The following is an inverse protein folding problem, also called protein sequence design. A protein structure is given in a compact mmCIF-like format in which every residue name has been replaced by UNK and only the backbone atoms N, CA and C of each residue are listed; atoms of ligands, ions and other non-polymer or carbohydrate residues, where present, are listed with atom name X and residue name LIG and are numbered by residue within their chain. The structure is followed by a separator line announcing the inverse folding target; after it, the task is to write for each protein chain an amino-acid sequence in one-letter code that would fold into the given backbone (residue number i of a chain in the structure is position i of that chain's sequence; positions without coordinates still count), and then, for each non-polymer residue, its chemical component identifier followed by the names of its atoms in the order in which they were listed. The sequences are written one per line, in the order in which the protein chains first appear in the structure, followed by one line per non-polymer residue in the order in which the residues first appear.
data_IF_713539126511
#
_entry.id   IF_713539126511
#
_cell.length_a   1.000
_cell.length_b   1.000
_cell.length_c   1.000
_cell.angle_alpha   90.00
_cell.angle_beta   90.00
_cell.angle_gamma   90.00
#
_symmetry.space_group_name_H-M   'P 1'
#
loop_
_entity.id
_entity.type
_entity.pdbx_description
1 polymer ?
#
# COMPACT_ATOMS: atom_id res chain seq x y z
N UNK A 1 -10.51 77.14 13.71
CA UNK A 1 -10.28 76.79 12.14
C UNK A 1 -9.45 75.88 11.94
N UNK A 2 -9.30 75.02 13.45
CA UNK A 2 -8.55 73.52 12.60
C UNK A 2 -8.39 72.26 13.58
N UNK A 3 -9.58 72.03 14.41
CA UNK A 3 -10.47 71.10 15.26
C UNK A 3 -11.17 69.91 14.01
N UNK A 4 -11.61 70.31 12.53
CA UNK A 4 -11.98 69.30 11.61
C UNK A 4 -11.31 68.24 10.75
N UNK A 5 -9.98 68.11 10.87
CA UNK A 5 -9.51 67.26 9.79
C UNK A 5 -8.93 66.01 10.55
N UNK A 6 -8.56 65.63 11.88
CA UNK A 6 -8.19 64.21 12.70
C UNK A 6 -9.25 63.42 12.56
N UNK A 7 -10.83 63.44 12.48
CA UNK A 7 -11.43 62.24 12.40
C UNK A 7 -12.02 61.43 10.92
N UNK A 8 -11.28 62.30 10.15
CA UNK A 8 -11.61 61.75 8.96
C UNK A 8 -11.24 60.27 8.20
N UNK A 9 -9.43 60.80 8.75
CA UNK A 9 -8.66 59.49 8.35
C UNK A 9 -8.59 58.44 9.21
N UNK A 10 -9.32 58.20 10.41
CA UNK A 10 -9.59 56.89 10.74
C UNK A 10 -10.77 55.60 10.31
N UNK A 11 -11.57 56.22 9.78
CA UNK A 11 -12.66 55.69 8.78
C UNK A 11 -12.54 54.99 7.68
N UNK A 12 -11.65 55.11 7.07
CA UNK A 12 -10.61 54.54 5.72
C UNK A 12 -9.81 53.53 5.93
N UNK A 13 -9.55 52.72 6.90
CA UNK A 13 -9.41 51.23 7.09
C UNK A 13 -10.02 50.54 7.58
N UNK A 14 -11.72 50.66 6.69
CA UNK A 14 -12.59 49.77 6.70
C UNK A 14 -12.25 49.01 5.79
N UNK A 15 -11.11 48.07 5.64
CA UNK A 15 -11.09 47.19 4.57
C UNK A 15 -12.37 46.49 4.45
N UNK A 16 -13.26 46.43 3.91
CA UNK A 16 -14.37 45.65 3.16
C UNK A 16 -14.12 44.39 2.95
N UNK A 17 -14.35 43.02 4.00
CA UNK A 17 -13.66 41.86 4.30
C UNK A 17 -14.28 41.27 2.91
N UNK A 18 -13.87 41.15 1.79
CA UNK A 18 -13.91 40.47 0.60
C UNK A 18 -14.83 39.18 0.54
N UNK A 19 -15.78 39.50 1.28
CA UNK A 19 -17.07 38.67 0.92
C UNK A 19 -16.88 37.23 -0.23
N UNK A 20 -16.16 36.37 0.36
CA UNK A 20 -16.10 35.15 -0.15
C UNK A 20 -17.29 34.82 -0.77
N UNK A 21 -17.50 34.51 -2.46
CA UNK A 21 -18.41 33.87 -3.24
C UNK A 21 -18.40 32.45 -2.25
N UNK A 22 -19.77 32.03 -2.06
CA UNK A 22 -20.13 30.67 -1.33
C UNK A 22 -19.82 29.46 -2.17
N UNK A 23 -19.59 29.69 -3.59
CA UNK A 23 -19.55 28.51 -4.30
C UNK A 23 -18.14 28.48 -4.19
N UNK A 24 -17.44 29.08 -4.34
CA UNK A 24 -15.46 29.06 -4.34
C UNK A 24 -15.19 28.16 -2.44
N UNK A 25 -15.77 28.63 -2.04
CA UNK A 25 -15.47 28.41 -0.42
C UNK A 25 -16.14 26.33 -0.39
N UNK A 26 -17.06 26.05 -1.13
CA UNK A 26 -17.16 24.85 -0.77
C UNK A 26 -16.61 24.25 -1.89
N UNK A 27 -16.41 24.87 -3.30
CA UNK A 27 -15.68 24.23 -4.31
C UNK A 27 -14.17 23.22 -3.56
N UNK A 28 -13.62 24.84 -3.29
CA UNK A 28 -12.26 24.41 -3.28
C UNK A 28 -12.07 23.03 -1.86
N UNK A 29 -12.23 23.12 -1.39
CA UNK A 29 -12.50 21.77 0.03
C UNK A 29 -12.77 20.42 -0.69
N UNK A 30 -14.02 20.54 -1.53
CA UNK A 30 -13.91 18.96 -2.46
C UNK A 30 -13.19 19.28 -3.48
N UNK A 31 -12.86 19.82 -3.92
CA UNK A 31 -11.58 19.87 -5.18
C UNK A 31 -10.91 19.23 -4.44
N UNK A 32 -9.79 19.49 -3.15
CA UNK A 32 -9.02 18.89 -2.32
C UNK A 32 -9.24 17.82 -2.37
N UNK A 33 -10.75 16.88 -1.45
CA UNK A 33 -10.93 15.71 -0.81
C UNK A 33 -10.47 15.01 -2.35
N UNK A 34 -11.28 15.45 -3.67
CA UNK A 34 -10.99 14.49 -4.85
C UNK A 34 -9.64 14.41 -5.10
N UNK A 35 -8.68 15.16 -5.33
CA UNK A 35 -7.16 14.96 -5.39
C UNK A 35 -6.38 14.31 -4.32
N UNK A 36 -6.96 14.24 -3.32
CA UNK A 36 -6.02 13.40 -2.31
C UNK A 36 -6.56 11.46 -2.84
N UNK A 37 -8.12 11.71 -3.00
CA UNK A 37 -8.37 10.46 -3.09
C UNK A 37 -8.06 9.25 -4.33
N UNK A 38 -8.11 10.61 -5.36
CA UNK A 38 -7.55 9.99 -6.56
C UNK A 38 -5.52 9.78 -6.23
N UNK A 39 -5.25 10.18 -5.87
CA UNK A 39 -3.46 9.91 -5.44
C UNK A 39 -3.44 9.12 -4.60
N UNK A 40 -4.20 8.37 -3.84
CA UNK A 40 -3.84 7.02 -2.85
C UNK A 40 -4.67 5.97 -3.99
N UNK A 41 -5.68 6.37 -4.67
CA UNK A 41 -5.99 4.97 -6.13
C UNK A 41 -4.86 4.97 -6.46
N UNK A 42 -4.23 5.65 -7.13
CA UNK A 42 -2.86 5.76 -7.95
C UNK A 42 -2.00 5.32 -7.21
N UNK A 43 -1.55 5.21 -6.28
CA UNK A 43 -0.60 4.78 -5.43
C UNK A 43 -0.88 3.83 -5.25
N UNK A 44 -2.22 3.04 -4.79
CA UNK A 44 -2.25 1.72 -4.82
C UNK A 44 -2.52 0.71 -6.08
N UNK A 45 -2.57 1.64 -6.83
CA UNK A 45 -2.55 0.78 -8.44
C UNK A 45 -0.75 0.58 -8.93
N UNK A 46 0.08 1.37 -8.88
CA UNK A 46 1.73 1.32 -8.51
C UNK A 46 2.25 0.32 -7.73
N UNK A 47 1.67 0.31 -6.14
CA UNK A 47 1.87 -0.51 -5.69
C UNK A 47 1.56 -2.11 -5.88
N UNK A 48 0.18 -2.44 -6.61
CA UNK A 48 -0.03 -3.74 -7.11
C UNK A 48 0.88 -3.99 -8.37
N UNK A 49 1.13 -2.72 -9.33
CA UNK A 49 2.00 -3.46 -10.71
C UNK A 49 3.82 -3.76 -9.68
N UNK A 50 4.16 -2.73 -8.82
CA UNK A 50 5.58 -3.39 -8.21
C UNK A 50 5.17 -4.51 -7.28
N UNK A 51 4.53 -5.34 -6.78
CA UNK A 51 3.96 -6.62 -6.15
C UNK A 51 3.76 -7.65 -7.10
N UNK A 52 3.13 -7.50 -8.26
CA UNK A 52 3.19 -8.38 -9.61
C UNK A 52 4.87 -8.40 -9.97
N UNK A 53 5.80 -7.48 -10.42
CA UNK A 53 7.02 -7.42 -11.30
C UNK A 53 7.52 -8.02 -9.53
N UNK A 54 7.50 -7.53 -8.40
CA UNK A 54 8.95 -8.08 -7.35
C UNK A 54 8.29 -9.23 -7.42
N UNK A 55 6.99 -10.39 -7.60
CA UNK A 55 6.53 -11.55 -7.28
C UNK A 55 7.29 -12.26 -8.11
N UNK A 56 7.08 -12.02 -9.28
CA UNK A 56 7.93 -12.69 -10.54
C UNK A 56 9.31 -12.87 -10.35
N UNK A 57 9.91 -11.56 -10.01
CA UNK A 57 11.11 -11.99 -9.35
C UNK A 57 11.65 -12.98 -8.46
N UNK A 58 10.79 -12.80 -7.62
CA UNK A 58 11.27 -13.78 -6.17
C UNK A 58 10.57 -15.34 -6.75
N UNK A 59 9.70 -15.38 -7.32
CA UNK A 59 9.52 -17.03 -7.69
C UNK A 59 10.54 -17.13 -8.62
N UNK A 60 10.76 -16.68 -9.94
CA UNK A 60 12.13 -16.88 -10.64
C UNK A 60 13.35 -17.00 -9.74
N UNK A 61 13.53 -16.33 -8.47
CA UNK A 61 15.19 -16.31 -7.90
C UNK A 61 14.67 -17.85 -7.23
N UNK A 62 13.40 -18.26 -6.26
CA UNK A 62 13.20 -18.91 -5.79
C UNK A 62 13.53 -20.21 -6.81
N UNK A 63 12.91 -20.83 -7.77
CA UNK A 63 13.11 -21.47 -9.22
C UNK A 63 14.25 -22.19 -8.95
N UNK A 64 15.87 -20.88 -9.51
CA UNK A 64 16.93 -21.27 -10.10
C UNK A 64 17.59 -21.65 -8.71
N UNK A 65 17.70 -21.34 -7.89
CA UNK A 65 18.49 -21.29 -6.62
C UNK A 65 18.05 -22.35 -5.12
N UNK A 66 16.60 -22.48 -5.14
CA UNK A 66 15.71 -23.46 -4.46
C UNK A 66 16.72 -24.88 -4.29
N UNK A 67 17.11 -25.28 -3.35
CA UNK A 67 17.70 -26.95 -3.23
C UNK A 67 16.63 -27.61 -3.69
N UNK A 68 16.63 -29.12 -4.18
CA UNK A 68 15.34 -30.22 -4.59
C UNK A 68 15.70 -31.13 -3.18
N UNK A 69 16.87 -30.81 -2.85
CA UNK A 69 16.91 -32.15 -1.88
C UNK A 69 16.88 -31.83 -0.78
N UNK A 70 15.57 -32.22 0.67
CA UNK A 70 15.44 -31.62 1.50
C UNK A 70 16.83 -31.67 2.52
N UNK A 71 17.82 -32.38 2.69
CA UNK A 71 18.96 -32.52 2.92
C UNK A 71 19.42 -31.10 3.19
N UNK A 72 19.24 -30.44 2.28
CA UNK A 72 20.43 -28.81 2.14
C UNK A 72 18.99 -27.74 1.81
N UNK A 73 17.65 -28.25 2.43
CA UNK A 73 16.85 -27.33 2.48
C UNK A 73 16.93 -26.11 3.68
N UNK A 74 17.74 -26.35 4.86
CA UNK A 74 18.28 -25.63 5.34
C UNK A 74 18.90 -24.41 5.25
N UNK A 75 19.57 -24.78 4.18
CA UNK A 75 20.27 -23.32 3.27
C UNK A 75 19.26 -22.11 2.73
N UNK A 76 18.12 -22.96 2.53
CA UNK A 76 16.84 -22.04 1.67
C UNK A 76 16.24 -21.23 2.61
N UNK A 77 16.51 -21.34 3.55
CA UNK A 77 16.19 -20.18 4.53
C UNK A 77 16.65 -18.98 4.23
N UNK A 78 18.62 -19.15 4.08
CA UNK A 78 19.04 -17.94 3.79
C UNK A 78 18.87 -17.11 2.12
N UNK A 79 18.53 -18.25 1.61
CA UNK A 79 17.72 -17.68 0.19
C UNK A 79 16.35 -16.31 0.51
N UNK A 80 15.75 -17.20 1.47
CA UNK A 80 14.64 -17.00 1.20
C UNK A 80 14.56 -15.16 2.07
N UNK A 81 15.39 -15.35 2.54
CA UNK A 81 15.89 -13.46 3.56
C UNK A 81 16.51 -13.12 2.59
N UNK A 82 17.08 -13.26 2.23
CA UNK A 82 18.11 -12.40 0.53
C UNK A 82 16.78 -11.95 -0.04
N UNK A 83 15.90 -12.79 -0.81
CA UNK A 83 15.04 -12.66 -1.55
C UNK A 83 13.91 -11.51 -1.01
N UNK A 84 13.38 -11.69 0.44
CA UNK A 84 12.76 -10.61 1.27
C UNK A 84 13.15 -9.33 1.31
N UNK A 85 14.79 -9.55 1.22
CA UNK A 85 15.34 -8.20 1.41
C UNK A 85 15.32 -7.58 0.53
N UNK A 86 15.78 -7.97 -0.71
CA UNK A 86 15.28 -7.27 -2.00
C UNK A 86 14.07 -7.30 -2.44
N UNK A 87 13.10 -7.98 -2.42
CA UNK A 87 12.00 -7.50 -2.51
C UNK A 87 11.45 -6.40 -1.30
N UNK A 88 11.59 -6.26 -0.30
CA UNK A 88 11.32 -5.59 0.36
C UNK A 88 11.93 -3.60 -0.09
N UNK A 89 12.85 -3.70 -0.67
CA UNK A 89 13.82 -2.34 -0.95
C UNK A 89 12.98 -2.38 -2.23
N UNK A 90 12.94 -3.14 -3.35
CA UNK A 90 12.19 -2.69 -4.15
C UNK A 90 11.01 -2.01 -4.30
N UNK A 91 9.81 -2.97 -3.44
CA UNK A 91 9.02 -2.02 -2.91
C UNK A 91 8.97 -0.99 -2.70
N UNK A 92 10.28 -0.62 -1.76
CA UNK A 92 10.24 0.72 -1.09
C UNK A 92 10.23 1.08 0.52
N UNK A 93 10.71 -0.39 0.69
CA UNK A 93 10.49 0.13 2.48
C UNK A 93 11.16 0.85 2.80
N UNK A 94 11.80 1.60 3.80
CA UNK A 94 12.95 2.69 4.39
C UNK A 94 13.21 3.74 3.52
N UNK A 95 12.49 4.29 2.02
CA UNK A 95 12.40 4.92 1.38
C UNK A 95 11.38 5.67 1.79
N UNK A 96 11.25 7.12 0.40
CA UNK A 96 10.22 8.40 0.45
C UNK A 96 9.11 7.59 -0.26
N UNK A 97 9.48 6.90 -1.48
CA UNK A 97 8.91 5.87 -2.23
C UNK A 97 7.26 4.86 -0.78
N UNK A 98 7.69 4.46 -0.08
CA UNK A 98 7.60 3.36 1.36
C UNK A 98 6.00 4.53 1.85
N UNK A 99 6.42 5.92 2.50
CA UNK A 99 5.56 6.86 2.11
C UNK A 99 4.52 6.92 1.52
N UNK A 100 4.74 7.22 0.49
CA UNK A 100 3.64 7.53 -0.40
C UNK A 100 2.88 6.28 -0.86
N UNK A 101 3.59 5.14 -1.02
CA UNK A 101 2.47 3.87 -1.06
C UNK A 101 1.94 3.44 0.32
N UNK A 102 2.41 4.53 1.18
CA UNK A 102 1.43 3.92 2.95
C UNK A 102 1.92 2.61 3.53
N UNK A 103 2.98 2.58 3.09
CA UNK A 103 3.57 0.76 3.30
C UNK A 103 3.55 0.87 5.41
N UNK A 104 3.38 -0.38 5.42
CA UNK A 104 3.42 -0.20 7.39
C UNK A 104 4.00 -1.66 7.29
N UNK A 105 5.03 -1.41 8.46
CA UNK A 105 5.94 -3.19 8.96
C UNK A 105 7.48 -2.66 8.46
N UNK A 106 8.05 -3.47 9.15
CA UNK A 106 9.68 -3.54 8.21
C UNK A 106 9.94 -3.85 6.86
N UNK A 107 9.62 -4.64 6.27
CA UNK A 107 9.40 -5.80 5.09
C UNK A 107 8.23 -5.97 4.30
N UNK A 108 8.01 -6.69 3.27
CA UNK A 108 7.45 -7.56 2.83
C UNK A 108 7.27 -9.06 3.21
N UNK A 109 6.13 -9.90 3.61
CA UNK A 109 6.48 -11.27 4.28
C UNK A 109 6.44 -12.06 3.23
N UNK A 110 7.49 -12.46 3.00
CA UNK A 110 7.54 -13.79 1.52
C UNK A 110 6.95 -15.06 2.38
N UNK A 111 5.90 -15.47 2.30
CA UNK A 111 5.57 -17.29 2.64
C UNK A 111 5.71 -18.17 0.98
N UNK A 112 6.76 -19.29 1.42
CA UNK A 112 7.13 -20.25 0.46
C UNK A 112 6.48 -21.37 1.04
N UNK A 113 5.52 -22.20 0.11
CA UNK A 113 5.29 -23.52 0.29
C UNK A 113 5.62 -24.55 -0.83
N UNK A 114 6.22 -25.14 -0.26
CA UNK A 114 6.96 -26.30 -1.25
C UNK A 114 5.81 -27.69 -1.61
N UNK A 115 5.03 -28.00 -2.73
CA UNK A 115 4.50 -28.89 -2.90
C UNK A 115 5.71 -30.10 -3.64
N UNK A 116 4.76 -31.35 -3.77
CA UNK A 116 5.54 -32.01 -4.97
C UNK A 116 5.76 -31.30 -6.10
N UNK A 117 4.98 -31.00 -6.45
CA UNK A 117 4.75 -30.40 -8.16
C UNK A 117 5.60 -28.95 -8.22
N UNK A 118 5.15 -28.22 -7.48
CA UNK A 118 4.91 -26.67 -7.35
C UNK A 118 5.25 -26.29 -5.93
N UNK A 119 6.29 -24.97 -6.32
CA UNK A 119 6.20 -23.92 -5.33
C UNK A 119 5.15 -23.28 -5.39
N UNK A 120 4.82 -22.52 -4.28
CA UNK A 120 3.45 -21.60 -4.16
C UNK A 120 4.56 -20.58 -3.01
N UNK A 121 4.60 -19.22 -4.30
CA UNK A 121 4.96 -18.36 -3.57
C UNK A 121 4.08 -17.36 -3.12
N UNK A 122 4.15 -16.36 -1.64
CA UNK A 122 2.54 -15.91 -1.26
C UNK A 122 3.55 -14.62 -0.78
N UNK A 123 3.58 -13.33 -1.62
CA UNK A 123 4.10 -12.32 -1.37
C UNK A 123 2.90 -11.58 -0.78
N UNK A 124 3.18 -11.17 0.87
CA UNK A 124 1.95 -10.31 1.49
C UNK A 124 2.93 -8.85 2.18
N UNK A 125 1.79 -8.02 1.55
CA UNK A 125 2.01 -6.43 2.31
C UNK A 125 1.38 -6.08 3.00
N UNK A 126 1.57 -5.22 3.74
CA UNK A 126 0.42 -4.42 4.39
C UNK A 126 0.29 -3.54 4.30
N UNK A 127 -0.28 -2.01 4.20
CA UNK A 127 -0.87 -1.00 3.44
C UNK A 127 -1.63 -0.41 4.88
N UNK A 128 -0.69 1.12 5.37
CA UNK A 128 -1.66 2.17 6.18
C UNK A 128 -2.87 2.57 5.65
N UNK A 129 -4.29 2.72 6.51
CA UNK A 129 -5.13 3.47 6.20
C UNK A 129 -5.21 4.80 5.32
N UNK A 130 -5.89 5.38 4.75
CA UNK A 130 -6.14 6.76 4.59
C UNK A 130 -4.95 7.67 5.18
N UNK A 131 -4.63 8.83 4.64
CA UNK A 131 -3.42 9.11 5.38
C UNK A 131 -3.92 9.72 6.65
N UNK A 132 -2.78 9.87 7.67
CA UNK A 132 -3.62 10.01 9.17
C UNK A 132 -4.06 11.46 9.13
N UNK A 133 -4.14 12.27 8.89
CA UNK A 133 -4.95 13.58 8.17
C UNK A 133 -6.19 13.48 7.91
N UNK A 134 -6.40 12.53 6.99
CA UNK A 134 -7.78 12.55 6.37
C UNK A 134 -8.58 11.47 7.46
N UNK A 135 -8.43 10.61 7.98
CA UNK A 135 -8.66 9.62 8.97
C UNK A 135 -8.92 10.24 10.55
N UNK A 136 -7.92 12.02 10.48
CA UNK A 136 -8.86 12.37 11.54
C UNK A 136 -9.71 13.42 11.34
N UNK A 137 -9.75 13.65 9.82
CA UNK A 137 -11.72 14.18 9.39
C UNK A 137 -12.45 13.40 9.03
N UNK A 138 -12.40 12.08 8.79
CA UNK A 138 -13.23 11.12 8.74
C UNK A 138 -13.72 10.34 9.44
N UNK A 139 -12.82 9.67 10.54
CA UNK A 139 -13.04 8.73 11.23
C UNK A 139 -12.88 9.57 13.12
N UNK A 140 -13.62 9.91 13.21
CA UNK A 140 -14.23 10.76 14.98
C UNK A 140 -13.54 9.73 15.51
N UNK A 141 -13.02 10.77 16.60
CA UNK A 141 -11.52 9.87 17.92
C UNK A 141 -12.74 8.85 18.87
N UNK A 142 -14.18 9.35 18.42
CA UNK A 142 -14.99 8.30 19.65
C UNK A 142 -15.21 6.79 19.00
N UNK A 143 -14.51 6.27 18.24
CA UNK A 143 -14.85 4.99 17.62
C UNK A 143 -15.88 5.07 16.85
N UNK A 144 -16.07 3.62 16.38
CA UNK A 144 -17.10 3.28 15.78
C UNK A 144 -18.68 3.40 16.43
N UNK A 145 -18.29 3.34 18.00
CA UNK A 145 -19.89 3.52 18.42
C UNK A 145 -20.01 4.69 18.65
N UNK A 146 -19.39 5.85 18.06
CA UNK A 146 -19.72 7.46 17.65
C UNK A 146 -20.59 7.76 16.78
N UNK A 147 -20.47 6.72 15.33
CA UNK A 147 -21.09 7.13 14.52
C UNK A 147 -22.16 5.57 14.38
N UNK A 148 -21.85 4.17 14.49
CA UNK A 148 -22.78 3.38 14.28
C UNK A 148 -23.80 2.62 15.63
N UNK A 149 -23.50 3.43 16.48
CA UNK A 149 -24.54 3.16 17.82
C UNK A 149 -24.92 1.57 18.06
N UNK A 150 -23.67 0.79 17.87
CA UNK A 150 -23.60 -0.83 18.10
C UNK A 150 -24.17 -1.44 16.86
N UNK A 151 -24.42 -1.13 15.37
CA UNK A 151 -24.69 -2.01 14.52
C UNK A 151 -23.22 -3.00 14.01
N UNK A 152 -23.49 -4.02 13.90
CA UNK A 152 -21.94 -5.02 13.39
C UNK A 152 -21.71 -4.76 11.82
N UNK A 153 -23.15 -4.20 11.21
CA UNK A 153 -23.08 -3.77 9.91
C UNK A 153 -21.49 -2.65 9.37
N UNK A 154 -22.22 -1.33 10.39
CA UNK A 154 -21.40 0.10 10.55
C UNK A 154 -20.06 -0.35 11.45
N UNK A 155 -20.24 -1.04 12.39
CA UNK A 155 -18.92 -1.71 12.96
C UNK A 155 -17.81 -2.07 11.48
N UNK A 156 -18.52 -2.54 11.00
CA UNK A 156 -17.64 -3.36 9.84
C UNK A 156 -17.26 -2.46 8.52
N UNK A 157 -17.60 -1.64 8.49
CA UNK A 157 -17.85 -0.41 7.21
C UNK A 157 -17.04 0.28 7.85
N UNK A 158 -17.48 0.89 9.54
CA UNK A 158 -16.46 1.95 9.88
C UNK A 158 -14.94 1.19 10.02
N UNK A 159 -14.35 0.30 10.05
CA UNK A 159 -14.06 -0.54 10.93
C UNK A 159 -12.76 -0.52 9.05
N UNK A 160 -13.64 -1.05 8.11
CA UNK A 160 -12.80 -0.82 6.58
C UNK A 160 -12.41 0.52 6.01
N UNK A 161 -13.08 1.47 6.66
CA UNK A 161 -12.47 2.60 6.29
C UNK A 161 -11.59 3.11 6.90
N UNK A 162 -11.68 3.16 8.32
CA UNK A 162 -11.36 3.87 9.56
C UNK A 162 -9.74 2.96 10.53
N UNK A 163 -10.06 1.63 10.66
CA UNK A 163 -9.17 0.89 11.39
C UNK A 163 -8.28 0.15 9.95
N UNK A 164 -8.60 0.37 8.84
CA UNK A 164 -8.09 -0.11 7.73
C UNK A 164 -6.30 -0.49 7.12
N UNK A 165 -5.74 -1.12 7.75
CA UNK A 165 -4.64 -1.95 7.88
C UNK A 165 -5.13 -2.36 6.18
N UNK A 166 -4.81 -2.66 5.34
CA UNK A 166 -5.03 -3.35 4.04
C UNK A 166 -4.07 -4.38 3.91
N UNK A 167 -4.24 -5.53 3.76
CA UNK A 167 -3.00 -6.86 3.38
C UNK A 167 -3.59 -7.17 1.94
N UNK A 168 -2.01 -6.75 1.24
CA UNK A 168 -2.46 -7.04 -0.40
C UNK A 168 -1.43 -8.25 -0.29
N UNK A 169 -2.29 -9.53 -0.93
CA UNK A 169 -1.30 -10.58 -1.33
C UNK A 169 -1.01 -11.09 -2.47
N UNK A 170 -0.14 -11.28 -3.35
CA UNK A 170 -0.03 -11.93 -4.97
C UNK A 170 0.90 -13.22 -4.01
N UNK A 171 -0.31 -13.81 -5.30
CA UNK A 171 0.35 -15.72 -5.05
C UNK A 171 0.48 -15.96 -6.53
N UNK A 172 2.20 -16.73 -6.91
CA UNK A 172 2.76 -17.45 -7.81
C UNK A 172 3.11 -18.53 -7.62
N UNK A 173 2.73 -19.45 -8.60
CA UNK A 173 2.71 -21.02 -8.73
C UNK A 173 4.33 -20.93 -9.46
N UNK A 174 4.84 -21.72 -9.12
CA UNK A 174 6.85 -22.09 -9.94
C UNK A 174 6.53 -23.87 -9.85
N UNK A 175 7.29 -23.92 -11.19
CA UNK A 175 7.28 -25.38 -10.79
C UNK A 175 8.97 -25.69 -10.70
N UNK A 176 8.99 -27.18 -9.36
CA UNK A 176 9.77 -27.25 -9.10
C UNK A 176 10.71 -27.51 -10.37
N UNK A 177 12.57 -27.24 -10.25
CA UNK A 177 14.26 -26.99 -10.69
C UNK A 177 13.81 -28.34 -11.54
N UNK A 178 13.13 -28.75 -12.07
CA UNK A 178 13.58 -30.34 -13.29
C UNK A 178 14.05 -29.85 -14.32
N UNK A 179 15.05 -29.94 -14.58
CA UNK A 179 15.84 -30.07 -16.11
C UNK A 179 14.70 -30.22 -17.01
N UNK A 180 14.62 -29.90 -17.96
CA UNK A 180 14.15 -30.66 -19.18
C UNK A 180 14.08 -31.41 -19.22
N UNK A 181 13.17 -32.45 -19.15
CA UNK A 181 13.35 -34.05 -19.41
C UNK A 181 13.69 -33.89 -20.94
N UNK A 182 15.03 -34.70 -21.42
CA UNK A 182 15.28 -35.16 -22.33
C UNK A 182 13.88 -35.97 -22.87
N UNK A 183 13.47 -35.36 -24.21
CA UNK A 183 12.45 -36.61 -24.55
C UNK A 183 13.33 -37.55 -25.31
N UNK A 184 13.89 -38.76 -24.46
CA UNK A 184 13.76 -39.86 -24.73
C UNK A 184 12.53 -40.24 -25.37
N UNK A 185 12.55 -40.25 -26.98
CA UNK A 185 11.85 -41.46 -27.37
C UNK A 185 12.10 -42.59 -26.95
N UNK A 186 10.41 -43.46 -26.66
CA UNK A 186 10.55 -44.59 -26.33
C UNK A 186 10.99 -45.38 -27.64
N UNK A 187 12.21 -45.96 -27.40
CA UNK A 187 13.30 -46.84 -28.02
C UNK A 187 15.06 -46.66 -28.12
N UNK A 188 15.20 -45.36 -27.87
CA UNK A 188 16.76 -45.37 -27.74
C UNK A 188 17.13 -45.95 -26.67
N UNK A 189 17.87 -47.28 -26.48
CA UNK A 189 18.30 -47.05 -25.80
C UNK A 189 20.27 -47.28 -25.51
N UNK A 190 20.66 -46.65 -24.91
CA UNK A 190 22.71 -46.63 -25.16
C UNK A 190 22.80 -47.35 -23.57
#
# INVERSE_FOLDING_TARGET
MLKGLRRLRRSLASGRPGQATTEVVLLFPLFVIIVLITSKTFALLVLVQKMEIASYYAARRWQLESHLNSEHAAWDAGLKDDIEEKVSDYLGYGKSSGNFLSLKGSGANLAIMRTQVWNVLTLEVETGAVGGDLKRLICPPGGSGSVCGGSSNCDNGYNYICSGNKKLTVVKYVPNRDRPIQFKLPGIHE
#
